data_IF_565252547671
#
_entry.id   IF_565252547671
#
_cell.length_a   1.000
_cell.length_b   1.000
_cell.length_c   1.000
_cell.angle_alpha   90.00
_cell.angle_beta   90.00
_cell.angle_gamma   90.00
#
_symmetry.space_group_name_H-M   'P 1'
#
loop_
_entity.id
_entity.type
_entity.pdbx_description
1 polymer ?
#
# COMPACT_ATOMS: atom_id res chain seq x y z
N UNK A 1 8.41 -36.43 -41.45
CA UNK A 1 6.99 -37.21 -42.10
C UNK A 1 7.46 -38.35 -41.09
N UNK A 2 5.74 -38.22 -40.40
CA UNK A 2 5.12 -39.56 -39.75
C UNK A 2 5.02 -40.26 -40.99
N UNK A 3 5.68 -41.54 -40.81
CA UNK A 3 5.22 -42.39 -41.58
C UNK A 3 4.07 -43.31 -41.19
N UNK A 4 3.03 -43.50 -41.45
CA UNK A 4 1.71 -44.06 -41.15
C UNK A 4 2.34 -45.63 -41.48
N UNK A 5 2.79 -45.77 -40.22
CA UNK A 5 2.87 -47.52 -39.93
C UNK A 5 1.08 -48.11 -39.75
N UNK A 6 0.78 -48.92 -40.35
CA UNK A 6 -0.37 -49.95 -40.70
C UNK A 6 -0.14 -50.99 -39.43
N UNK A 7 -0.16 -50.53 -38.18
CA UNK A 7 0.13 -51.81 -37.43
C UNK A 7 -1.03 -52.65 -37.13
N UNK A 8 -0.77 -54.03 -36.98
CA UNK A 8 -1.75 -54.87 -36.77
C UNK A 8 -2.57 -55.64 -38.15
N UNK A 9 -1.86 -55.44 -38.79
CA UNK A 9 -1.99 -56.25 -40.19
C UNK A 9 -1.68 -57.77 -40.27
N UNK A 10 -0.51 -58.13 -39.64
CA UNK A 10 -0.10 -59.63 -39.26
C UNK A 10 -0.94 -60.39 -38.14
N UNK A 11 -1.41 -59.81 -36.99
CA UNK A 11 -1.93 -59.87 -35.72
C UNK A 11 -3.83 -60.18 -35.90
N UNK A 12 -3.85 -59.16 -36.19
CA UNK A 12 -5.47 -58.19 -35.66
C UNK A 12 -5.71 -57.33 -34.54
N UNK A 13 -4.35 -57.32 -33.87
CA UNK A 13 -4.54 -56.59 -32.54
C UNK A 13 -4.40 -55.20 -32.63
N UNK A 14 -4.72 -53.88 -32.40
CA UNK A 14 -3.97 -52.90 -32.16
C UNK A 14 -3.13 -52.98 -31.45
N UNK A 15 -1.94 -52.91 -31.48
CA UNK A 15 -0.61 -52.40 -31.03
C UNK A 15 -0.38 -51.09 -30.29
N UNK A 16 -1.22 -49.85 -31.26
CA UNK A 16 -0.90 -48.75 -30.60
C UNK A 16 -1.73 -48.46 -29.21
N UNK A 17 -3.01 -49.07 -28.96
CA UNK A 17 -3.83 -49.32 -28.72
C UNK A 17 -3.01 -49.93 -27.48
N UNK A 18 -2.84 -51.59 -27.27
CA UNK A 18 -1.64 -51.97 -26.22
C UNK A 18 -0.97 -51.82 -25.32
N UNK A 19 0.43 -50.85 -26.70
CA UNK A 19 1.03 -50.16 -26.09
C UNK A 19 0.55 -48.78 -25.78
N UNK A 20 0.19 -48.23 -25.55
CA UNK A 20 -0.37 -47.09 -24.51
C UNK A 20 -0.84 -47.18 -23.50
N UNK A 21 -1.20 -48.46 -23.22
CA UNK A 21 -2.45 -48.99 -21.80
C UNK A 21 -1.17 -49.61 -20.75
N UNK A 22 -0.24 -50.14 -21.38
CA UNK A 22 1.20 -50.60 -21.05
C UNK A 22 1.61 -49.18 -20.49
N UNK A 23 2.31 -48.48 -21.61
CA UNK A 23 2.89 -47.21 -20.75
C UNK A 23 2.44 -46.31 -19.88
N UNK A 24 0.80 -46.00 -20.21
CA UNK A 24 -0.26 -45.37 -19.17
C UNK A 24 0.16 -46.21 -17.46
N UNK A 25 -0.18 -47.73 -17.81
CA UNK A 25 -0.41 -48.00 -16.23
C UNK A 25 1.18 -48.05 -16.04
N UNK A 26 2.35 -48.27 -16.60
CA UNK A 26 3.90 -47.99 -15.82
C UNK A 26 3.95 -46.57 -15.36
N UNK A 27 3.11 -45.67 -15.72
CA UNK A 27 3.44 -44.22 -15.74
C UNK A 27 2.49 -43.47 -14.42
N UNK A 28 1.46 -44.31 -14.42
CA UNK A 28 0.62 -43.77 -13.42
C UNK A 28 0.50 -43.79 -11.85
N UNK A 29 1.67 -44.39 -11.40
CA UNK A 29 2.08 -44.54 -9.91
C UNK A 29 3.08 -43.17 -9.83
N UNK A 30 4.16 -43.24 -10.69
CA UNK A 30 4.91 -41.76 -10.16
C UNK A 30 4.62 -40.46 -10.29
N UNK A 31 3.75 -40.96 -11.57
CA UNK A 31 2.64 -39.46 -11.89
C UNK A 31 1.66 -39.15 -11.42
N UNK A 32 0.89 -40.22 -10.33
CA UNK A 32 0.49 -39.60 -9.40
C UNK A 32 1.30 -38.42 -8.48
N UNK A 33 1.87 -39.34 -7.97
CA UNK A 33 3.22 -39.61 -6.42
C UNK A 33 3.80 -37.95 -7.15
N UNK A 34 4.17 -37.69 -8.00
CA UNK A 34 4.61 -36.00 -8.65
C UNK A 34 3.49 -35.42 -8.71
N UNK A 35 2.42 -35.89 -8.91
CA UNK A 35 1.29 -34.67 -8.83
C UNK A 35 0.74 -33.89 -7.70
N UNK A 36 0.85 -35.45 -6.56
CA UNK A 36 0.32 -35.04 -5.13
C UNK A 36 1.50 -34.19 -4.43
N UNK A 37 2.65 -34.57 -4.98
CA UNK A 37 3.67 -33.60 -4.22
C UNK A 37 3.67 -32.11 -4.90
N UNK A 38 3.85 -32.09 -5.81
CA UNK A 38 3.33 -30.56 -6.37
C UNK A 38 2.35 -29.44 -5.81
N UNK A 39 1.02 -30.71 -6.14
CA UNK A 39 -0.11 -29.81 -5.32
C UNK A 39 0.25 -29.50 -3.84
N UNK A 40 0.58 -30.21 -3.17
CA UNK A 40 0.89 -30.12 -1.45
C UNK A 40 1.92 -29.20 -1.21
N UNK A 41 3.33 -28.85 -2.18
CA UNK A 41 4.45 -27.73 -2.58
C UNK A 41 3.56 -26.52 -2.80
N UNK A 42 2.67 -26.88 -3.70
CA UNK A 42 1.81 -25.15 -4.82
C UNK A 42 1.05 -24.44 -3.30
N UNK A 43 0.05 -25.61 -2.56
CA UNK A 43 -1.10 -25.26 -1.34
C UNK A 43 0.17 -24.72 -0.51
N UNK A 44 1.30 -25.25 0.19
CA UNK A 44 1.66 -24.79 1.14
C UNK A 44 2.30 -23.28 0.49
N UNK A 45 3.09 -23.30 -0.34
CA UNK A 45 3.58 -21.99 -0.98
C UNK A 45 2.73 -20.82 -0.86
N UNK A 46 1.64 -21.34 -1.39
CA UNK A 46 0.41 -20.25 -1.02
C UNK A 46 0.29 -19.68 0.18
N UNK A 47 -0.12 -21.05 1.28
CA UNK A 47 -0.49 -20.46 2.61
C UNK A 47 0.75 -19.70 2.87
N UNK A 48 2.18 -20.10 2.74
CA UNK A 48 3.24 -19.22 3.58
C UNK A 48 3.01 -17.55 3.05
N UNK A 49 2.28 -17.22 1.64
CA UNK A 49 2.52 -16.23 0.88
C UNK A 49 1.40 -15.51 1.45
N UNK A 50 0.65 -16.03 2.20
CA UNK A 50 -0.65 -15.43 3.33
C UNK A 50 -0.42 -15.31 4.11
N UNK A 51 0.44 -16.08 4.80
CA UNK A 51 0.95 -15.91 6.76
C UNK A 51 2.08 -14.52 5.98
N UNK A 52 3.02 -14.31 5.40
CA UNK A 52 3.92 -13.26 5.31
C UNK A 52 3.21 -12.20 5.12
N UNK A 53 2.22 -12.17 4.25
CA UNK A 53 1.41 -11.07 3.85
C UNK A 53 0.44 -10.62 5.65
N UNK A 54 0.34 -11.52 5.89
CA UNK A 54 -0.63 -11.33 7.68
C UNK A 54 0.44 -10.77 8.26
N UNK A 55 1.43 -11.41 8.41
CA UNK A 55 2.86 -10.73 9.40
C UNK A 55 3.37 -9.33 9.18
N UNK A 56 3.69 -9.02 7.67
CA UNK A 56 3.54 -7.75 6.92
C UNK A 56 2.83 -6.52 8.04
N UNK A 57 1.75 -7.46 7.45
CA UNK A 57 0.43 -6.36 7.58
C UNK A 57 0.56 -6.08 9.40
N UNK A 58 0.72 -7.13 10.16
CA UNK A 58 0.59 -7.07 11.48
C UNK A 58 1.96 -5.87 11.91
N UNK A 59 2.78 -6.31 11.86
CA UNK A 59 4.36 -5.53 11.75
C UNK A 59 4.20 -3.76 11.14
N UNK A 60 3.24 -4.16 9.88
CA UNK A 60 3.21 -2.57 9.54
C UNK A 60 2.70 -1.80 10.40
N UNK A 61 1.65 -2.53 11.22
CA UNK A 61 0.04 -1.75 12.35
C UNK A 61 1.45 -1.53 13.17
N UNK A 62 2.01 -2.36 14.20
CA UNK A 62 3.07 -2.46 15.70
C UNK A 62 4.01 -0.98 14.97
N UNK A 63 4.35 -1.35 14.33
CA UNK A 63 5.11 0.02 13.87
C UNK A 63 4.48 1.44 13.52
N UNK A 64 3.59 1.36 12.81
CA UNK A 64 2.75 2.76 13.03
C UNK A 64 2.32 2.71 14.40
N UNK A 65 1.86 1.89 15.27
CA UNK A 65 1.32 2.47 16.75
C UNK A 65 2.74 2.56 17.61
N UNK A 66 3.78 2.13 17.37
CA UNK A 66 5.05 2.61 18.62
C UNK A 66 5.72 3.76 17.82
N UNK A 67 5.16 4.36 16.77
CA UNK A 67 5.11 5.58 16.68
C UNK A 67 5.00 7.12 17.76
N UNK A 68 5.75 7.66 18.21
CA UNK A 68 5.22 8.98 19.06
C UNK A 68 3.89 9.52 19.09
N UNK A 69 3.67 9.45 17.84
CA UNK A 69 2.36 10.48 17.47
C UNK A 69 1.20 9.68 18.24
N UNK A 70 1.40 8.35 17.87
CA UNK A 70 0.11 7.20 17.98
C UNK A 70 -0.42 6.84 19.19
N UNK A 71 1.11 7.18 20.28
CA UNK A 71 0.65 7.23 21.85
C UNK A 71 0.92 8.11 22.41
N UNK A 72 1.27 9.17 21.28
CA UNK A 72 1.01 10.95 22.16
C UNK A 72 0.34 10.82 23.51
N UNK A 73 0.87 11.34 24.44
CA UNK A 73 0.25 11.31 26.02
C UNK A 73 -0.32 12.50 25.84
N UNK A 74 -0.77 13.81 24.83
CA UNK A 74 -1.15 14.44 24.87
C UNK A 74 -2.54 14.51 23.58
N UNK A 75 -3.20 15.41 23.49
CA UNK A 75 -4.20 15.92 22.38
C UNK A 75 -4.76 17.35 22.80
N UNK A 76 -4.63 18.28 21.49
CA UNK A 76 -4.92 19.41 21.64
C UNK A 76 -6.58 19.66 21.45
N UNK A 77 -7.12 20.13 22.30
CA UNK A 77 -8.82 20.87 21.08
C UNK A 77 -9.19 22.34 21.52
N UNK A 78 -9.76 22.84 20.62
CA UNK A 78 -9.80 24.22 20.34
C UNK A 78 -11.60 23.77 20.69
N UNK A 79 -11.57 25.41 21.54
CA UNK A 79 -13.24 25.11 21.53
C UNK A 79 -14.29 25.49 20.40
N UNK A 80 -13.16 26.48 19.67
CA UNK A 80 -13.84 26.59 18.32
C UNK A 80 -13.05 26.47 17.15
N UNK A 81 -13.32 25.29 16.24
CA UNK A 81 -12.57 25.41 15.00
C UNK A 81 -12.54 25.91 13.95
N UNK A 82 -13.79 26.63 14.26
CA UNK A 82 -14.10 28.05 13.17
C UNK A 82 -13.16 29.40 13.12
N UNK A 83 -12.44 29.06 15.05
CA UNK A 83 -11.97 30.36 14.82
C UNK A 83 -10.38 29.91 14.43
N UNK A 84 -9.87 28.90 14.82
CA UNK A 84 -8.93 28.15 14.92
C UNK A 84 -8.76 26.68 15.19
N UNK A 85 -7.93 26.27 14.64
CA UNK A 85 -7.25 25.20 14.67
C UNK A 85 -6.48 24.58 14.96
N UNK A 86 -6.08 23.50 16.15
CA UNK A 86 -4.54 22.97 16.30
C UNK A 86 -4.16 21.66 16.73
N UNK A 87 -2.87 21.81 16.23
CA UNK A 87 -2.13 20.36 16.53
C UNK A 87 -1.11 20.20 17.79
N UNK A 88 -0.57 19.03 18.45
CA UNK A 88 0.41 18.98 19.24
C UNK A 88 1.35 18.54 18.81
N UNK A 89 2.83 18.76 18.99
CA UNK A 89 3.63 18.05 18.53
C UNK A 89 4.45 17.25 20.23
N UNK A 90 6.15 17.55 19.78
CA UNK A 90 6.70 16.89 20.81
C UNK A 90 7.47 18.39 21.72
N UNK A 91 7.55 17.69 23.21
CA UNK A 91 7.94 18.67 23.52
C UNK A 91 6.37 19.95 24.40
N UNK A 92 5.28 19.67 23.92
CA UNK A 92 4.09 20.16 24.46
C UNK A 92 3.89 19.82 26.49
N UNK A 93 3.16 20.93 26.68
CA UNK A 93 2.89 20.52 28.28
C UNK A 93 1.02 20.95 28.39
N UNK A 94 0.81 20.35 29.24
CA UNK A 94 -0.72 20.64 29.58
C UNK A 94 -1.06 21.32 29.73
N UNK A 95 -1.97 22.45 29.32
CA UNK A 95 -2.78 23.90 30.00
C UNK A 95 -3.94 23.85 29.21
N UNK A 96 -4.10 25.28 29.73
CA UNK A 96 -5.30 25.72 28.20
C UNK A 96 -5.13 27.49 28.21
N UNK A 97 -5.33 27.59 27.34
CA UNK A 97 -4.44 29.18 26.59
C UNK A 97 -6.06 29.49 25.94
N UNK A 98 -6.34 30.99 26.19
CA UNK A 98 -7.48 31.48 25.47
C UNK A 98 -6.92 32.36 24.43
N UNK A 99 -7.24 32.29 23.56
CA UNK A 99 -6.66 32.82 22.19
C UNK A 99 -7.49 33.47 21.30
N UNK A 100 -7.52 34.87 21.42
CA UNK A 100 -8.42 35.73 20.78
C UNK A 100 -7.53 36.24 19.17
N UNK A 101 -8.45 36.21 18.11
CA UNK A 101 -7.83 36.29 16.82
C UNK A 101 -8.54 37.79 16.37
N UNK A 102 -7.62 38.46 16.49
CA UNK A 102 -7.89 40.00 15.76
C UNK A 102 -8.28 40.20 14.20
N UNK A 103 -7.46 39.78 13.70
CA UNK A 103 -7.27 39.46 11.91
C UNK A 103 -6.15 38.42 11.87
N UNK A 104 -7.04 37.82 10.20
CA UNK A 104 -5.90 37.13 9.61
C UNK A 104 -4.71 37.59 8.73
N UNK A 105 -3.67 36.87 8.69
CA UNK A 105 -2.65 37.23 7.58
C UNK A 105 -3.19 37.27 6.35
N UNK A 106 -3.20 38.37 5.76
CA UNK A 106 -3.19 38.39 4.23
C UNK A 106 -2.22 38.52 3.10
N UNK A 107 -2.75 37.79 1.92
CA UNK A 107 -1.31 38.08 1.00
C UNK A 107 -1.90 39.06 0.06
N UNK A 108 -0.68 39.93 -0.57
CA UNK A 108 -0.98 41.14 -1.90
C UNK A 108 -2.12 40.53 -2.84
N UNK A 109 -3.27 41.72 -3.17
CA UNK A 109 -3.76 41.51 -4.49
C UNK A 109 -3.32 42.69 -5.01
N UNK A 110 -3.10 42.87 -5.80
CA UNK A 110 -2.79 44.61 -7.15
C UNK A 110 -3.59 44.53 -8.29
N UNK A 111 -4.03 45.58 -8.63
CA UNK A 111 -4.47 45.50 -10.07
C UNK A 111 -3.42 46.53 -11.11
N UNK A 112 -3.53 46.86 -12.27
CA UNK A 112 -3.04 48.07 -12.82
C UNK A 112 -3.82 49.18 -12.87
N UNK A 113 -4.14 50.12 -13.44
CA UNK A 113 -4.90 51.36 -14.05
C UNK A 113 -5.85 50.24 -14.90
N UNK A 114 -6.37 50.71 -15.59
CA UNK A 114 -7.86 50.63 -16.64
C UNK A 114 -6.41 50.40 -18.22
N UNK A 115 -6.65 49.08 -18.95
CA UNK A 115 -5.97 49.44 -20.25
C UNK A 115 -6.49 48.93 -21.51
N UNK A 116 -6.38 49.85 -22.81
CA UNK A 116 -7.25 49.82 -23.38
C UNK A 116 -7.22 48.01 -24.17
N UNK A 117 -8.20 47.78 -24.91
CA UNK A 117 -8.12 45.93 -25.60
C UNK A 117 -6.99 46.17 -26.87
N UNK A 118 -6.94 47.19 -27.50
CA UNK A 118 -6.48 47.63 -28.58
C UNK A 118 -4.65 47.77 -28.08
N UNK A 119 -4.26 47.78 -26.43
CA UNK A 119 -2.92 48.18 -26.31
C UNK A 119 -2.23 47.01 -26.74
N UNK A 120 -0.94 47.43 -27.72
CA UNK A 120 0.07 46.58 -27.95
C UNK A 120 1.01 47.41 -26.87
N UNK A 121 1.70 46.25 -26.57
CA UNK A 121 3.16 46.85 -25.86
C UNK A 121 4.40 47.20 -26.67
N UNK A 122 5.32 47.77 -26.26
CA UNK A 122 6.67 48.33 -26.90
C UNK A 122 7.50 47.14 -26.52
N UNK A 123 8.49 46.67 -26.93
CA UNK A 123 9.82 46.05 -25.85
C UNK A 123 10.20 46.77 -24.69
N UNK A 124 10.05 46.30 -23.89
CA UNK A 124 11.06 46.70 -22.50
C UNK A 124 11.13 45.47 -21.69
N UNK A 125 10.73 45.42 -20.26
CA UNK A 125 10.99 44.83 -18.95
C UNK A 125 10.09 44.90 -17.82
N UNK A 126 9.47 44.20 -16.95
CA UNK A 126 8.75 44.12 -16.12
C UNK A 126 9.27 43.81 -15.02
N UNK A 127 9.99 44.61 -13.62
CA UNK A 127 10.38 44.60 -12.68
C UNK A 127 9.20 44.36 -11.44
N UNK A 128 8.71 42.54 -11.34
CA UNK A 128 8.13 42.28 -10.34
C UNK A 128 8.40 42.32 -8.77
N UNK A 129 8.18 42.70 -8.04
CA UNK A 129 9.01 42.36 -6.47
C UNK A 129 7.90 42.42 -5.36
N UNK A 130 8.27 41.26 -4.88
CA UNK A 130 7.72 40.72 -3.66
C UNK A 130 8.16 40.60 -2.04
N UNK A 131 7.81 41.38 -1.45
CA UNK A 131 8.97 41.44 0.07
C UNK A 131 10.47 42.09 -0.53
N UNK A 132 11.26 41.27 -0.38
CA UNK A 132 12.85 41.17 0.01
C UNK A 132 12.84 40.01 -1.83
N UNK A 133 12.29 39.71 -2.21
CA UNK A 133 12.51 38.91 -3.88
C UNK A 133 11.90 39.84 -4.95
N UNK A 134 12.86 39.76 -6.23
CA UNK A 134 12.58 40.56 -7.18
C UNK A 134 12.90 39.39 -8.48
N UNK A 135 11.91 39.68 -9.67
CA UNK A 135 11.75 38.84 -10.35
C UNK A 135 11.69 39.78 -11.90
N UNK A 136 12.07 40.00 -12.68
CA UNK A 136 12.36 40.52 -14.14
C UNK A 136 11.53 39.38 -15.41
N UNK A 137 10.29 40.22 -16.15
CA UNK A 137 9.78 39.69 -16.34
C UNK A 137 9.99 40.24 -18.24
N UNK A 138 10.27 39.40 -19.10
CA UNK A 138 11.03 40.56 -20.26
C UNK A 138 9.47 40.37 -21.05
N UNK A 139 9.07 41.70 -21.77
CA UNK A 139 7.82 42.12 -22.58
C UNK A 139 8.13 42.19 -24.32
N UNK A 140 8.24 41.24 -25.09
CA UNK A 140 8.69 41.68 -26.32
C UNK A 140 7.64 42.40 -27.33
N UNK A 141 8.17 43.22 -27.97
CA UNK A 141 7.37 43.85 -29.39
C UNK A 141 6.07 43.56 -29.73
N UNK A 142 5.16 44.39 -29.38
CA UNK A 142 3.83 44.04 -29.99
C UNK A 142 2.71 43.11 -29.28
N UNK A 143 3.33 42.76 -27.68
CA UNK A 143 2.85 41.67 -26.85
C UNK A 143 1.68 42.90 -26.84
N UNK A 144 0.52 41.49 -27.11
CA UNK A 144 -1.07 41.84 -25.87
C UNK A 144 -0.75 42.31 -24.36
N UNK A 145 -2.38 41.95 -23.75
CA UNK A 145 -2.21 42.05 -22.29
C UNK A 145 -2.03 40.64 -22.01
N UNK A 146 -2.87 40.04 -22.87
CA UNK A 146 -2.41 38.06 -22.55
C UNK A 146 -1.06 38.02 -22.41
N UNK A 147 -0.58 38.39 -23.18
CA UNK A 147 1.14 37.95 -23.65
C UNK A 147 1.67 38.02 -22.37
N UNK A 148 1.43 39.32 -21.33
CA UNK A 148 2.16 40.04 -20.54
C UNK A 148 1.66 38.99 -19.45
N UNK A 149 0.25 38.95 -19.39
CA UNK A 149 -0.22 38.00 -18.19
C UNK A 149 0.34 36.11 -18.35
N UNK A 150 0.88 35.70 -19.41
CA UNK A 150 0.86 34.36 -19.49
C UNK A 150 2.43 33.96 -19.46
N UNK A 151 3.28 35.53 -19.44
CA UNK A 151 4.68 35.58 -19.68
C UNK A 151 5.01 35.72 -18.04
N UNK A 152 4.10 36.51 -17.11
CA UNK A 152 4.02 36.38 -15.90
C UNK A 152 4.37 35.31 -15.01
N UNK A 153 2.82 33.68 -15.43
CA UNK A 153 2.51 33.12 -14.96
C UNK A 153 3.77 32.01 -15.06
N UNK A 154 3.90 31.76 -16.53
CA UNK A 154 4.57 30.94 -16.57
C UNK A 154 6.12 31.01 -16.14
N UNK A 155 6.73 32.27 -15.89
CA UNK A 155 7.89 32.66 -15.10
C UNK A 155 7.84 32.32 -13.41
N UNK A 156 6.59 33.51 -12.61
CA UNK A 156 6.75 33.36 -11.39
C UNK A 156 5.45 32.58 -10.65
N UNK A 157 4.67 31.47 -11.20
CA UNK A 157 3.81 30.84 -10.89
C UNK A 157 4.33 29.78 -9.38
N UNK A 158 5.65 29.10 -9.90
CA UNK A 158 6.23 28.21 -8.74
C UNK A 158 6.50 29.18 -7.85
N UNK A 159 6.86 30.71 -7.61
CA UNK A 159 7.24 31.83 -6.32
C UNK A 159 5.64 32.32 -5.67
N UNK A 160 4.77 31.76 -5.89
CA UNK A 160 2.94 31.91 -5.68
C UNK A 160 2.70 33.04 -5.80
N UNK A 161 3.46 33.73 -7.17
CA UNK A 161 2.60 35.28 -7.51
C UNK A 161 1.95 34.74 -9.19
N UNK A 162 0.47 34.62 -9.14
CA UNK A 162 -0.11 34.90 -10.25
C UNK A 162 -0.98 36.04 -10.58
N UNK A 163 -1.04 35.85 -12.73
CA UNK A 163 -1.28 36.88 -13.36
C UNK A 163 -2.47 36.67 -13.63
N UNK A 164 -4.07 37.36 -13.72
CA UNK A 164 -5.25 37.20 -14.46
C UNK A 164 -5.63 38.58 -14.96
N UNK A 165 -6.16 38.24 -16.00
CA UNK A 165 -7.07 39.63 -16.88
C UNK A 165 -8.73 39.92 -16.13
N UNK A 166 -8.78 41.07 -15.58
CA UNK A 166 -10.29 40.84 -15.21
C UNK A 166 -10.82 42.48 -15.60
N UNK A 167 -12.03 42.27 -16.24
CA UNK A 167 -12.76 43.01 -17.07
C UNK A 167 -13.82 43.67 -16.07
N UNK A 168 -13.84 44.80 -15.42
CA UNK A 168 -14.37 45.57 -14.42
C UNK A 168 -15.25 46.65 -15.56
N UNK A 169 -16.31 47.56 -14.91
CA UNK A 169 -16.94 48.48 -15.75
C UNK A 169 -16.25 49.98 -16.22
N UNK A 170 -15.02 49.80 -16.10
CA UNK A 170 -13.77 50.66 -16.86
C UNK A 170 -13.06 49.89 -17.72
N UNK A 171 -12.74 48.55 -17.85
CA UNK A 171 -12.43 47.69 -18.98
C UNK A 171 -11.09 46.54 -18.37
N UNK A 172 -10.70 45.99 -19.03
CA UNK A 172 -9.75 44.78 -18.58
C UNK A 172 -8.43 46.21 -17.45
N UNK A 173 -8.06 45.03 -16.60
CA UNK A 173 -6.69 44.82 -15.87
C UNK A 173 -6.14 44.14 -15.73
N UNK A 174 -4.82 43.99 -15.56
CA UNK A 174 -3.89 43.10 -15.29
C UNK A 174 -4.04 42.77 -13.32
N UNK A 175 -4.41 41.78 -13.29
CA UNK A 175 -4.77 41.53 -11.67
C UNK A 175 -3.51 40.31 -11.47
N UNK A 176 -2.80 40.74 -10.42
CA UNK A 176 -1.93 40.22 -9.89
C UNK A 176 -1.89 39.57 -8.28
N UNK A 177 -2.06 38.18 -7.90
CA UNK A 177 -2.41 37.94 -6.66
C UNK A 177 -1.15 36.84 -5.97
N UNK A 178 -1.04 36.89 -4.37
CA UNK A 178 -0.10 36.45 -4.40
C UNK A 178 -0.25 35.13 -2.87
N UNK A 179 0.46 33.78 -2.96
CA UNK A 179 0.20 33.25 -2.09
C UNK A 179 0.99 33.65 -0.62
N UNK A 180 2.05 34.25 -0.77
CA UNK A 180 2.54 34.65 0.83
C UNK A 180 2.02 35.90 1.20
N UNK A 181 1.78 35.60 2.22
CA UNK A 181 1.09 36.65 3.25
C UNK A 181 1.87 37.57 4.25
N UNK A 182 1.42 38.17 5.01
CA UNK A 182 2.13 39.14 6.02
C UNK A 182 2.30 40.65 5.34
N UNK A 183 2.81 41.58 6.40
CA UNK A 183 3.00 42.81 6.22
C UNK A 183 4.36 43.18 5.41
N UNK A 184 4.82 43.67 4.79
CA UNK A 184 5.49 43.79 3.28
C UNK A 184 5.95 43.35 2.71
N UNK A 185 4.49 42.14 2.20
CA UNK A 185 4.78 41.17 1.12
C UNK A 185 3.77 41.70 -0.08
N UNK A 186 3.63 42.87 0.05
CA UNK A 186 3.26 43.34 -1.51
C UNK A 186 3.48 42.95 -2.61
N UNK A 187 2.81 43.32 -3.68
CA UNK A 187 4.06 43.28 -4.92
C UNK A 187 3.53 44.62 -4.87
N UNK A 188 4.67 44.80 -6.27
CA UNK A 188 5.30 46.27 -7.30
C UNK A 188 6.02 45.91 -8.24
N UNK A 189 5.43 46.77 -9.33
CA UNK A 189 5.78 46.15 -10.93
C UNK A 189 6.24 47.86 -11.30
N UNK A 190 7.47 47.68 -11.27
CA UNK A 190 8.45 48.58 -12.45
C UNK A 190 8.60 48.59 -13.76
N UNK A 191 8.42 49.13 -14.43
CA UNK A 191 8.35 48.91 -15.97
C UNK A 191 9.91 50.23 -16.62
N UNK A 192 10.34 49.49 -17.41
CA UNK A 192 11.54 49.84 -18.33
C UNK A 192 11.24 49.39 -19.91
N UNK A 193 12.01 50.29 -20.56
CA UNK A 193 11.68 50.17 -21.81
C UNK A 193 11.00 51.13 -22.37
N UNK A 194 9.69 50.35 -23.52
CA UNK A 194 8.71 51.48 -24.00
C UNK A 194 7.88 52.26 -23.25
N UNK A 195 8.04 53.32 -23.49
CA UNK A 195 6.83 54.18 -22.51
C UNK A 195 5.47 53.19 -22.43
N UNK A 196 4.62 52.15 -23.30
CA UNK A 196 3.80 51.78 -23.58
C UNK A 196 3.21 51.01 -22.37
N UNK A 197 4.99 50.78 -21.87
CA UNK A 197 4.58 49.31 -20.59
C UNK A 197 4.37 50.28 -19.27
N UNK A 198 3.90 51.82 -18.95
CA UNK A 198 4.10 52.36 -18.04
C UNK A 198 2.31 52.22 -16.96
N UNK A 199 1.48 51.68 -18.24
CA UNK A 199 0.35 51.32 -17.49
C UNK A 199 0.10 50.27 -16.82
N UNK A 200 1.32 49.60 -16.73
CA UNK A 200 1.20 48.14 -16.46
C UNK A 200 2.13 48.26 -14.92
N UNK A 201 2.73 49.29 -14.47
CA UNK A 201 3.11 50.07 -12.89
C UNK A 201 2.59 49.73 -11.92
N UNK A 202 2.64 49.26 -10.84
CA UNK A 202 1.89 49.26 -9.89
C UNK A 202 2.85 49.49 -8.49
N UNK A 203 2.11 50.17 -7.52
CA UNK A 203 2.55 50.69 -6.36
C UNK A 203 1.73 49.83 -5.91
N UNK A 204 1.82 48.37 -4.57
CA UNK A 204 1.56 47.42 -4.41
C UNK A 204 1.05 47.90 -2.74
N UNK A 205 1.94 49.41 -2.08
CA UNK A 205 1.52 49.11 -0.28
C UNK A 205 1.27 50.85 -0.66
N UNK A 206 1.47 51.69 -1.54
CA UNK A 206 1.56 53.24 -1.60
C UNK A 206 -0.08 53.33 -1.85
N UNK A 207 -0.71 52.96 -2.57
CA UNK A 207 -1.71 53.53 -3.88
C UNK A 207 -2.58 52.18 -4.14
N UNK A 208 -3.98 53.05 -3.82
CA UNK A 208 -5.10 51.99 -4.07
C UNK A 208 -5.61 51.25 -5.73
N UNK A 209 -5.85 50.68 -6.19
CA UNK A 209 -5.71 50.46 -7.48
C UNK A 209 -6.64 51.26 -7.77
N UNK A 210 -7.01 52.30 -8.90
CA UNK A 210 -8.20 52.78 -9.49
C UNK A 210 -8.20 53.12 -11.46
N UNK A 211 -8.73 53.74 -11.92
CA UNK A 211 -8.42 53.68 -13.32
C UNK A 211 -8.15 54.06 -13.81
N UNK A 212 -7.29 55.02 -13.36
CA UNK A 212 -5.87 55.75 -13.72
C UNK A 212 -4.59 55.22 -13.18
N UNK A 213 -4.49 54.70 -11.92
CA UNK A 213 -3.27 53.96 -11.01
C UNK A 213 -3.77 52.61 -10.68
N UNK A 214 -2.36 52.27 -11.05
CA UNK A 214 -2.45 50.86 -10.65
C UNK A 214 -1.89 50.71 -8.83
N UNK A 215 -2.27 49.77 -8.17
CA UNK A 215 -2.24 49.64 -6.79
C UNK A 215 -2.90 48.48 -6.20
N UNK A 216 -2.76 48.40 -4.97
CA UNK A 216 -3.65 47.19 -3.97
C UNK A 216 -5.27 47.51 -4.20
N UNK A 217 -6.24 46.41 -4.42
CA UNK A 217 -7.48 46.39 -4.67
C UNK A 217 -8.13 46.61 -3.65
N UNK A 218 -7.98 45.73 -2.27
CA UNK A 218 -8.89 46.28 -1.07
C UNK A 218 -8.04 46.77 0.12
N UNK A 219 -7.31 45.61 0.62
CA UNK A 219 -6.30 45.97 1.64
C UNK A 219 -4.71 45.51 1.21
N UNK A 220 -3.87 46.17 1.58
CA UNK A 220 -2.23 46.06 1.47
C UNK A 220 -2.09 44.56 2.47
N UNK A 221 -0.94 43.91 1.89
CA UNK A 221 -0.67 42.46 2.81
C UNK A 221 -0.50 43.12 3.98
N UNK A 222 -0.96 41.66 5.14
CA UNK A 222 -0.90 41.98 6.72
C UNK A 222 -0.55 40.92 7.68
N UNK A 223 -0.29 40.98 8.70
CA UNK A 223 0.41 40.30 9.21
C UNK A 223 -1.06 39.83 10.08
N UNK A 224 -1.41 38.27 10.87
CA UNK A 224 -2.23 38.07 11.57
C UNK A 224 -1.98 38.66 12.83
N UNK A 225 -2.91 39.29 13.72
CA UNK A 225 -3.08 39.91 14.55
C UNK A 225 -3.58 39.19 15.79
N UNK A 226 -3.48 38.21 16.95
CA UNK A 226 -4.07 37.79 18.22
C UNK A 226 -3.57 37.88 19.35
N UNK A 227 -3.91 37.75 20.29
CA UNK A 227 -3.64 37.39 21.69
C UNK A 227 -3.41 35.79 22.19
N UNK A 228 -2.75 35.41 22.92
CA UNK A 228 -2.63 34.24 23.84
C UNK A 228 -2.45 34.94 25.26
N UNK A 229 -3.87 34.06 26.11
CA UNK A 229 -3.94 34.77 27.24
C UNK A 229 -3.63 36.42 27.79
N UNK A 230 -4.17 37.39 26.70
CA UNK A 230 -4.31 38.27 26.89
C UNK A 230 -2.80 39.02 26.26
N UNK A 231 -1.80 38.15 25.91
CA UNK A 231 0.03 38.61 25.49
C UNK A 231 -0.37 38.71 23.62
N UNK A 232 -0.35 39.49 23.78
CA UNK A 232 -0.35 40.01 22.12
C UNK A 232 0.91 39.86 21.29
N UNK A 233 0.16 39.06 20.00
CA UNK A 233 1.00 38.16 19.26
C UNK A 233 1.10 38.82 17.71
N UNK A 234 1.57 38.60 16.69
CA UNK A 234 1.71 38.84 15.50
C UNK A 234 2.82 37.70 14.71
N UNK A 235 1.88 37.38 13.40
CA UNK A 235 2.65 36.39 12.63
C UNK A 235 2.31 36.86 11.31
N UNK A 236 3.01 36.51 10.38
CA UNK A 236 2.84 36.66 9.15
C UNK A 236 2.09 35.83 7.74
N UNK A 237 2.25 34.67 9.17
CA UNK A 237 1.45 33.52 8.48
C UNK A 237 -0.25 33.15 9.23
N UNK A 238 -0.46 32.86 8.68
CA UNK A 238 -2.04 31.98 9.90
C UNK A 238 -1.37 30.77 10.57
N UNK A 239 -0.74 30.32 9.75
CA UNK A 239 0.08 29.43 10.63
C UNK A 239 1.31 29.22 11.75
N UNK A 240 0.77 29.03 12.82
CA UNK A 240 1.67 29.49 14.29
C UNK A 240 2.35 28.20 14.56
N UNK A 241 3.34 28.09 14.68
CA UNK A 241 3.85 27.43 15.47
C UNK A 241 5.06 28.28 16.36
N UNK A 242 5.34 27.28 17.63
CA UNK A 242 6.19 27.85 18.26
C UNK A 242 5.71 28.90 19.88
N UNK A 243 4.56 29.80 19.40
CA UNK A 243 4.10 30.50 20.37
C UNK A 243 3.55 29.65 21.56
N UNK A 244 2.92 28.85 21.39
CA UNK A 244 3.06 27.98 22.71
C UNK A 244 3.97 26.36 22.52
N UNK A 245 4.57 25.98 24.04
CA UNK A 245 5.54 25.15 23.35
C UNK A 245 5.33 23.57 23.19
N UNK A 246 5.59 23.27 21.68
CA UNK A 246 5.02 21.92 21.49
C UNK A 246 3.29 22.05 20.97
N UNK A 247 2.97 22.90 20.32
CA UNK A 247 1.53 23.34 19.84
C UNK A 247 1.52 23.85 18.87
N UNK A 248 1.46 23.76 17.58
CA UNK A 248 1.11 24.53 16.14
C UNK A 248 -0.40 24.95 16.07
N UNK A 249 -0.84 25.79 15.97
CA UNK A 249 -2.06 26.20 15.19
C UNK A 249 -2.43 27.16 14.01
N UNK A 250 -3.43 26.76 13.67
CA UNK A 250 -3.95 27.49 12.09
C UNK A 250 -5.06 28.51 12.09
N UNK A 251 -5.18 30.05 12.46
CA UNK A 251 -6.28 30.62 11.92
C UNK A 251 -6.77 30.89 11.53
N UNK A 252 -8.38 30.71 11.53
CA UNK A 252 -9.00 29.86 10.49
C UNK A 252 -10.12 31.49 9.67
N UNK A 253 -10.50 31.89 11.02
CA UNK A 253 -11.26 33.24 11.24
C UNK A 253 -10.92 34.19 12.55
N UNK A 254 -11.30 35.28 12.80
CA UNK A 254 -11.28 36.25 13.98
C UNK A 254 -12.75 36.15 14.57
N UNK A 255 -12.32 36.25 15.80
CA UNK A 255 -12.93 35.56 16.97
C UNK A 255 -12.03 34.71 18.14
N UNK A 256 -12.78 33.95 19.23
CA UNK A 256 -11.87 33.65 20.40
C UNK A 256 -12.24 32.15 20.48
N UNK A 257 -11.46 31.69 20.70
CA UNK A 257 -10.84 30.06 20.84
C UNK A 257 -10.22 29.79 22.30
N UNK A 258 -10.82 28.95 22.92
CA UNK A 258 -9.64 28.27 24.17
C UNK A 258 -8.74 26.92 23.83
N UNK A 259 -7.70 27.20 23.59
CA UNK A 259 -7.04 25.60 23.21
C UNK A 259 -6.86 25.15 24.57
N UNK A 260 -6.85 23.60 24.44
CA UNK A 260 -6.96 22.57 25.48
C UNK A 260 -5.85 21.88 25.51
N UNK A 261 -4.99 21.77 25.97
CA UNK A 261 -3.94 20.92 25.87
C UNK A 261 -3.94 19.66 27.44
N UNK A 262 -4.40 18.52 26.96
CA UNK A 262 -4.44 17.71 27.70
C UNK A 262 -4.76 16.11 27.85
N UNK A 263 -4.58 15.32 28.48
CA UNK A 263 -3.85 13.55 28.36
C UNK A 263 -4.75 13.04 26.95
N UNK A 264 -4.15 12.52 26.37
CA UNK A 264 -5.27 11.98 24.82
C UNK A 264 -5.67 10.37 25.10
N UNK A 265 -6.35 10.59 25.78
CA UNK A 265 -7.03 9.13 26.40
C UNK A 265 -7.73 8.28 25.32
N UNK A 266 -8.72 9.45 24.73
CA UNK A 266 -9.33 8.75 23.54
C UNK A 266 -8.27 8.25 22.52
N UNK A 267 -7.24 9.05 22.33
CA UNK A 267 -6.74 8.59 21.27
C UNK A 267 -5.77 7.43 21.88
N UNK A 268 -5.03 7.58 22.66
CA UNK A 268 -4.35 6.11 23.63
C UNK A 268 -5.30 4.72 23.18
N UNK A 269 -6.63 4.95 23.73
CA UNK A 269 -8.20 4.33 23.62
C UNK A 269 -8.13 3.45 22.66
N UNK A 270 -8.17 4.38 21.01
CA UNK A 270 -8.02 3.95 19.92
C UNK A 270 -6.64 3.14 19.24
N UNK A 271 -5.50 3.36 19.68
CA UNK A 271 -4.24 2.73 19.26
C UNK A 271 -4.53 1.43 20.02
N UNK A 272 -4.53 0.97 21.21
CA UNK A 272 -4.59 -0.03 22.35
C UNK A 272 -6.27 -0.90 21.51
N UNK A 273 -7.13 -0.19 21.13
CA UNK A 273 -8.58 -1.18 20.45
C UNK A 273 -7.41 -1.57 18.85
N UNK A 274 -6.87 -0.54 18.06
CA UNK A 274 -6.11 -0.94 16.72
C UNK A 274 -4.54 -1.67 16.72
N UNK A 275 -4.51 -1.94 18.08
CA UNK A 275 -3.88 -3.18 18.18
C UNK A 275 -4.00 -4.36 18.34
N UNK A 276 -5.44 -4.16 19.64
CA UNK A 276 -5.69 -6.06 19.09
C UNK A 276 -6.99 -6.29 18.06
N UNK A 277 -7.01 -5.00 17.06
CA UNK A 277 -7.71 -5.46 16.09
C UNK A 277 -7.07 -6.39 14.97
N UNK A 278 -5.85 -5.22 14.96
CA UNK A 278 -4.30 -6.04 14.18
C UNK A 278 -4.17 -7.15 14.43
N UNK A 279 -3.81 -7.62 15.93
CA UNK A 279 -3.56 -9.05 16.17
C UNK A 279 -4.40 -10.25 16.27
N UNK A 280 -6.10 -9.66 16.37
CA UNK A 280 -6.88 -10.42 16.06
C UNK A 280 -6.99 -10.99 14.40
N UNK A 281 -6.60 -9.80 13.83
CA UNK A 281 -6.80 -10.20 12.33
C UNK A 281 -5.78 -11.12 12.13
N UNK A 282 -4.30 -11.33 12.20
CA UNK A 282 -3.33 -11.66 12.49
C UNK A 282 -3.81 -13.26 12.94
N UNK A 283 -4.35 -13.53 13.86
CA UNK A 283 -4.78 -15.30 14.78
C UNK A 283 -5.75 -15.45 13.89
N UNK A 284 -6.61 -15.08 13.66
CA UNK A 284 -7.75 -15.45 12.73
C UNK A 284 -7.03 -15.97 10.97
N UNK A 285 -6.29 -15.25 10.91
CA UNK A 285 -5.55 -15.61 9.43
C UNK A 285 -4.77 -17.32 9.89
N UNK A 286 -4.36 -17.01 10.85
CA UNK A 286 -3.31 -17.70 11.29
C UNK A 286 -3.90 -19.11 11.43
N UNK A 287 -5.10 -19.19 12.17
CA UNK A 287 -6.24 -20.27 12.50
C UNK A 287 -6.39 -21.17 11.46
N UNK A 288 -7.11 -20.00 10.36
CA UNK A 288 -7.69 -20.75 9.08
C UNK A 288 -6.36 -20.98 8.12
N UNK A 289 -5.57 -21.12 8.01
CA UNK A 289 -4.25 -21.78 7.47
C UNK A 289 -3.86 -22.90 8.24
N UNK A 290 -4.41 -23.31 9.31
CA UNK A 290 -4.05 -24.48 10.54
C UNK A 290 -5.04 -25.17 11.04
N UNK A 291 -6.42 -24.46 10.64
CA UNK A 291 -7.37 -25.39 11.03
C UNK A 291 -7.62 -27.14 10.37
N UNK A 292 -8.10 -27.94 11.10
CA UNK A 292 -8.76 -29.02 10.60
C UNK A 292 -10.00 -28.83 10.78
N UNK A 293 -10.91 -29.51 9.56
CA UNK A 293 -12.37 -29.22 9.47
C UNK A 293 -13.28 -30.77 9.14
N UNK A 294 -13.80 -31.10 9.94
CA UNK A 294 -14.45 -32.05 9.49
C UNK A 294 -15.49 -31.91 9.10
N UNK A 295 -15.35 -32.75 7.79
CA UNK A 295 -16.41 -32.49 6.35
C UNK A 295 -16.84 -34.20 6.16
N UNK A 296 -18.28 -34.10 5.67
CA UNK A 296 -18.94 -35.12 4.79
C UNK A 296 -18.63 -35.18 3.80
N UNK A 297 -17.84 -36.37 3.22
CA UNK A 297 -17.63 -36.75 1.75
C UNK A 297 -19.37 -36.74 1.03
N UNK A 298 -19.22 -36.99 -0.30
CA UNK A 298 -20.70 -37.29 -0.84
C UNK A 298 -21.43 -38.48 -0.96
N UNK A 299 -20.79 -39.56 -0.20
CA UNK A 299 -21.09 -40.54 0.17
C UNK A 299 -21.87 -40.81 1.37
N UNK A 300 -22.05 -39.30 2.34
CA UNK A 300 -22.38 -39.34 3.67
C UNK A 300 -21.26 -39.97 5.09
N UNK A 301 -20.01 -40.10 4.28
CA UNK A 301 -18.92 -40.71 5.36
C UNK A 301 -18.18 -39.15 5.99
N UNK A 302 -18.00 -39.54 7.06
CA UNK A 302 -17.12 -38.17 7.81
C UNK A 302 -15.75 -38.32 7.32
N UNK A 303 -15.01 -37.10 6.62
CA UNK A 303 -13.76 -36.89 6.57
C UNK A 303 -13.02 -35.79 6.99
N UNK A 304 -11.89 -35.85 6.73
CA UNK A 304 -11.08 -34.56 7.80
C UNK A 304 -10.24 -33.86 6.65
N UNK A 305 -10.61 -32.57 6.52
CA UNK A 305 -9.71 -31.50 5.97
C UNK A 305 -8.83 -31.20 6.28
N UNK A 306 -7.90 -30.81 6.55
CA UNK A 306 -6.27 -29.98 7.18
C UNK A 306 -5.97 -28.76 5.98
N UNK A 307 -6.10 -27.75 6.75
CA UNK A 307 -5.67 -26.53 5.67
C UNK A 307 -4.08 -26.69 5.64
N UNK A 308 -3.68 -26.19 4.86
CA UNK A 308 -2.44 -26.21 4.20
C UNK A 308 -1.17 -26.18 5.26
N UNK A 309 -1.24 -25.72 6.36
CA UNK A 309 -0.24 -25.43 7.60
C UNK A 309 -0.58 -26.17 9.23
N UNK A 310 -1.54 -27.05 8.28
CA UNK A 310 -2.40 -27.79 9.92
C UNK A 310 -1.03 -28.90 10.37
N UNK A 311 -0.42 -28.57 11.40
CA UNK A 311 0.78 -29.34 12.18
C UNK A 311 1.66 -28.77 11.74
N UNK A 312 2.41 -27.60 11.35
CA UNK A 312 3.32 -26.57 10.86
C UNK A 312 4.06 -26.50 12.19
N UNK A 313 5.27 -26.79 11.92
CA UNK A 313 5.96 -26.22 13.17
C UNK A 313 6.20 -24.90 13.54
N UNK A 314 6.53 -24.40 12.38
CA UNK A 314 7.04 -22.68 12.39
C UNK A 314 5.69 -22.04 12.58
N UNK A 315 4.45 -22.14 12.37
CA UNK A 315 3.50 -21.51 13.09
C UNK A 315 2.84 -22.06 14.36
N UNK A 316 3.44 -22.98 14.65
CA UNK A 316 3.28 -23.70 16.67
C UNK A 316 3.99 -22.55 17.19
N UNK A 317 5.15 -22.86 16.83
CA UNK A 317 6.30 -21.69 17.45
C UNK A 317 6.30 -20.12 17.17
N UNK A 318 5.74 -19.77 16.61
CA UNK A 318 5.44 -18.11 16.22
C UNK A 318 3.67 -18.02 17.07
N UNK A 319 3.10 -18.81 17.08
CA UNK A 319 1.50 -18.32 17.67
C UNK A 319 2.24 -18.30 19.14
N UNK A 320 3.19 -19.76 19.58
CA UNK A 320 3.36 -19.43 21.16
C UNK A 320 4.79 -18.28 21.04
N UNK A 321 5.27 -18.10 20.59
CA UNK A 321 5.73 -16.31 20.72
C UNK A 321 5.18 -15.73 21.03
N UNK A 322 4.32 -15.09 19.61
CA UNK A 322 3.37 -13.84 20.32
C UNK A 322 2.11 -13.95 21.45
N UNK A 323 2.12 -15.52 21.72
CA UNK A 323 1.36 -15.38 23.10
C UNK A 323 2.35 -15.00 24.72
N UNK A 324 3.45 -15.41 24.35
CA UNK A 324 4.41 -15.67 25.64
C UNK A 324 4.40 -13.98 25.86
N UNK A 325 5.12 -13.60 24.38
CA UNK A 325 4.81 -12.04 24.99
C UNK A 325 3.19 -11.14 25.04
N UNK A 326 2.18 -11.35 24.75
CA UNK A 326 1.17 -11.24 25.50
C UNK A 326 1.17 -11.42 26.75
N UNK A 327 1.35 -12.52 27.38
CA UNK A 327 0.90 -12.70 29.41
C UNK A 327 2.65 -11.89 29.66
N UNK A 328 3.99 -11.53 28.96
CA UNK A 328 5.24 -11.17 30.05
C UNK A 328 4.71 -10.07 30.72
N UNK A 329 5.00 -9.73 31.52
CA UNK A 329 5.05 -8.19 32.10
C UNK A 329 5.79 -7.56 31.29
N UNK A 330 5.42 -6.34 31.70
CA UNK A 330 6.00 -5.06 30.87
C UNK A 330 7.09 -4.80 32.51
N UNK A 331 8.16 -4.34 31.93
CA UNK A 331 9.29 -4.40 33.46
C UNK A 331 9.69 -2.18 33.07
N UNK A 332 8.31 -1.57 32.34
CA UNK A 332 8.46 -0.38 32.10
C UNK A 332 8.22 0.78 33.36
N UNK A 333 8.11 0.19 34.21
CA UNK A 333 8.40 0.59 35.51
C UNK A 333 6.82 1.20 36.25
N UNK A 334 6.05 1.21 35.23
CA UNK A 334 4.41 1.44 35.86
C UNK A 334 3.57 0.71 36.54
N UNK A 335 2.75 0.92 36.81
CA UNK A 335 1.24 0.53 37.79
C UNK A 335 0.86 -0.95 37.08
N UNK A 336 1.11 -0.72 35.55
CA UNK A 336 0.28 -1.45 34.66
C UNK A 336 1.68 -2.59 34.17
N UNK A 337 1.28 -3.78 34.52
CA UNK A 337 2.13 -4.80 34.17
C UNK A 337 1.98 -6.00 33.13
N UNK A 338 0.84 -6.28 32.99
CA UNK A 338 -0.19 -6.81 32.29
C UNK A 338 -1.61 -6.71 31.90
N UNK A 339 -1.47 -7.13 30.35
CA UNK A 339 -2.76 -7.05 29.21
C UNK A 339 -4.25 -7.18 29.90
N UNK A 340 -4.09 -8.12 31.04
CA UNK A 340 -5.51 -8.33 32.23
C UNK A 340 -6.03 -7.23 32.78
N UNK A 341 -5.03 -6.35 33.56
CA UNK A 341 -4.95 -4.83 34.31
C UNK A 341 -5.62 -3.92 33.37
N UNK A 342 -5.65 -3.93 32.14
CA UNK A 342 -6.30 -3.25 31.09
C UNK A 342 -7.74 -3.82 30.38
N UNK A 343 -7.86 -4.93 30.86
CA UNK A 343 -9.42 -5.34 30.77
C UNK A 343 -9.13 -5.82 29.00
N UNK A 344 -7.95 -6.42 28.75
CA UNK A 344 -7.50 -7.28 27.50
C UNK A 344 -7.56 -8.41 28.30
N UNK A 345 -8.28 -9.40 27.63
CA UNK A 345 -8.23 -11.06 27.99
C UNK A 345 -8.30 -11.81 26.61
N UNK A 346 -7.48 -13.28 26.34
CA UNK A 346 -7.60 -13.61 25.51
C UNK A 346 -8.23 -15.03 25.39
N UNK A 347 -9.50 -15.44 24.35
CA UNK A 347 -10.20 -16.14 24.03
C UNK A 347 -9.55 -17.37 23.74
N UNK A 348 -10.45 -18.33 23.77
CA UNK A 348 -10.24 -19.57 23.42
C UNK A 348 -9.66 -20.35 21.90
N UNK A 349 -10.04 -19.13 21.07
CA UNK A 349 -9.73 -19.16 19.52
C UNK A 349 -8.07 -18.50 19.83
N UNK A 350 -7.92 -17.99 20.85
CA UNK A 350 -6.33 -16.95 20.44
C UNK A 350 -6.99 -15.69 20.85
N UNK A 351 -7.78 -15.34 20.31
CA UNK A 351 -7.83 -13.46 20.05
C UNK A 351 -8.12 -13.21 21.61
N UNK A 352 -8.17 -11.88 21.24
CA UNK A 352 -8.28 -10.64 22.45
C UNK A 352 -9.49 -10.08 22.35
N UNK A 353 -9.84 -10.25 23.75
CA UNK A 353 -11.18 -9.22 23.76
C UNK A 353 -10.88 -7.90 24.62
N UNK A 354 -11.68 -6.88 24.94
CA UNK A 354 -11.26 -5.39 25.60
C UNK A 354 -12.58 -5.53 26.42
N UNK A 355 -12.74 -5.30 27.51
CA UNK A 355 -13.37 -4.89 28.65
C UNK A 355 -13.41 -3.08 28.33
N UNK A 356 -14.11 -2.34 27.43
CA UNK A 356 -14.28 -0.84 27.71
C UNK A 356 -14.41 0.01 28.87
N UNK A 357 -15.08 -0.46 29.90
CA UNK A 357 -15.27 0.20 31.02
C UNK A 357 -13.44 0.01 32.16
N UNK A 358 -13.29 -1.18 31.98
CA UNK A 358 -11.88 -1.77 32.39
C UNK A 358 -10.84 -0.66 32.01
N UNK A 359 -10.93 -1.17 30.57
CA UNK A 359 -10.22 0.30 29.77
C UNK A 359 -10.11 1.53 30.11
N UNK A 360 -11.18 2.13 30.05
CA UNK A 360 -11.25 3.32 30.36
C UNK A 360 -11.17 3.62 32.22
N UNK A 361 -11.43 3.05 32.82
CA UNK A 361 -10.84 3.47 34.54
C UNK A 361 -9.49 3.18 34.32
N UNK A 362 -8.57 2.53 33.87
CA UNK A 362 -7.29 2.53 33.62
C UNK A 362 -6.88 3.71 33.09
N UNK A 363 -7.05 4.07 31.74
CA UNK A 363 -6.98 5.34 31.20
C UNK A 363 -6.92 6.64 32.57
N UNK A 364 -7.70 6.01 32.97
CA UNK A 364 -8.06 7.41 33.97
C UNK A 364 -7.23 7.40 34.98
N UNK A 365 -6.92 6.20 35.41
CA UNK A 365 -6.09 6.38 36.71
C UNK A 365 -4.93 6.19 36.39
N UNK A 366 -4.33 5.85 35.37
CA UNK A 366 -2.96 5.51 35.22
C UNK A 366 -2.38 5.65 33.88
N UNK A 367 -2.65 6.62 33.39
CA UNK A 367 -2.81 7.33 31.50
C UNK A 367 -0.98 6.66 31.54
N UNK A 368 0.04 7.18 32.32
CA UNK A 368 0.97 7.07 31.93
C UNK A 368 1.78 5.74 32.04
N UNK A 369 1.38 4.92 32.68
CA UNK A 369 1.63 3.74 33.07
C UNK A 369 1.18 2.52 32.20
N UNK A 370 -0.32 3.31 31.55
CA UNK A 370 -0.79 2.60 30.54
C UNK A 370 0.11 2.76 29.09
N UNK A 371 0.30 4.01 29.09
CA UNK A 371 1.24 4.56 27.55
C UNK A 371 2.54 3.69 27.55
N UNK A 372 3.55 3.64 29.22
CA UNK A 372 5.03 2.76 29.25
C UNK A 372 4.59 1.30 29.13
N UNK A 373 3.39 0.95 29.50
CA UNK A 373 3.20 -0.21 28.69
C UNK A 373 3.27 -1.50 27.31
N UNK A 374 2.83 -0.47 26.77
CA UNK A 374 2.57 -0.93 25.21
C UNK A 374 3.82 0.01 24.54
N UNK A 375 5.10 1.14 25.07
CA UNK A 375 5.63 1.85 24.31
C UNK A 375 7.16 1.85 25.13
N UNK A 376 8.32 2.44 24.65
CA UNK A 376 9.26 2.58 25.25
C UNK A 376 9.68 1.34 24.67
N UNK A 377 11.00 1.12 25.79
CA UNK A 377 12.03 -0.01 25.86
C UNK A 377 11.30 -0.94 26.99
N UNK A 378 11.65 -2.52 26.01
CA UNK A 378 10.74 -3.80 26.98
C UNK A 378 8.96 -3.43 26.91
N UNK A 379 8.73 -1.97 26.13
CA UNK A 379 7.17 -2.02 25.69
C UNK A 379 6.79 -3.05 25.26
N UNK A 380 5.09 -3.44 25.11
CA UNK A 380 4.54 -4.56 24.08
C UNK A 380 4.86 -4.55 22.87
N UNK A 381 4.48 -3.24 21.99
CA UNK A 381 4.76 -3.23 20.91
C UNK A 381 6.22 -3.67 19.85
N UNK A 382 7.18 -3.18 20.89
CA UNK A 382 8.84 -3.22 20.84
C UNK A 382 8.58 -4.97 20.72
N UNK A 383 8.43 -5.65 21.68
CA UNK A 383 8.68 -6.94 21.83
C UNK A 383 7.82 -7.82 21.05
N UNK A 384 6.31 -7.43 20.38
CA UNK A 384 5.28 -8.01 19.64
C UNK A 384 6.65 -7.88 18.27
N UNK A 385 7.05 -6.79 17.94
CA UNK A 385 7.65 -6.17 16.38
C UNK A 385 8.92 -6.96 16.50
N UNK A 386 9.96 -7.39 17.67
CA UNK A 386 10.68 -8.19 17.81
C UNK A 386 10.63 -9.28 17.25
N UNK A 387 8.91 -10.32 18.00
CA UNK A 387 9.01 -11.56 17.90
C UNK A 387 8.81 -11.76 16.77
N UNK A 388 8.00 -10.78 15.65
CA UNK A 388 7.42 -11.35 14.15
C UNK A 388 8.30 -10.87 13.36
N UNK A 389 9.28 -10.18 13.51
CA UNK A 389 10.41 -9.70 12.76
C UNK A 389 11.28 -10.88 12.44
N UNK A 390 11.69 -11.88 13.03
CA UNK A 390 12.47 -13.08 12.59
C UNK A 390 11.67 -13.82 11.68
N UNK A 391 10.55 -13.64 11.56
CA UNK A 391 9.76 -14.21 10.39
C UNK A 391 9.78 -13.30 8.99
N UNK A 392 9.28 -11.76 9.49
CA UNK A 392 9.04 -11.01 8.00
C UNK A 392 10.54 -10.61 7.36
N UNK A 393 11.95 -10.65 8.02
CA UNK A 393 12.54 -10.14 7.30
C UNK A 393 13.27 -10.79 5.99
N UNK A 394 14.40 -9.89 5.70
CA UNK A 394 14.95 -10.56 4.49
C UNK A 394 15.66 -11.72 4.37
N UNK A 395 15.67 -12.82 4.10
CA UNK A 395 16.25 -14.26 4.51
C UNK A 395 15.93 -15.04 5.89
N UNK A 396 14.94 -14.43 6.29
CA UNK A 396 13.77 -14.69 7.29
C UNK A 396 13.42 -16.15 7.11
N UNK A 397 12.81 -16.82 8.26
CA UNK A 397 12.32 -17.80 8.26
C UNK A 397 11.02 -18.47 7.17
N UNK A 398 10.43 -17.51 6.80
CA UNK A 398 9.34 -17.58 5.64
C UNK A 398 10.10 -17.59 4.38
N UNK A 399 10.91 -16.62 4.25
CA UNK A 399 11.53 -16.96 3.09
C UNK A 399 12.67 -17.96 2.81
N UNK A 400 13.55 -18.43 3.79
CA UNK A 400 13.82 -19.70 3.94
C UNK A 400 12.72 -21.22 3.32
N UNK A 401 11.56 -21.40 3.99
CA UNK A 401 10.55 -21.74 3.97
C UNK A 401 9.97 -21.96 2.12
N UNK A 402 10.00 -20.86 2.01
CA UNK A 402 9.83 -20.87 0.71
C UNK A 402 10.45 -21.21 -0.37
N UNK A 403 11.62 -20.90 -0.52
CA UNK A 403 13.14 -21.35 -1.25
C UNK A 403 13.14 -22.92 -1.12
N UNK A 404 12.86 -23.17 -0.31
CA UNK A 404 12.99 -24.89 0.18
C UNK A 404 11.69 -25.48 -0.49
N UNK A 405 10.58 -25.28 -0.60
CA UNK A 405 9.48 -25.59 -1.69
C UNK A 405 9.32 -24.78 -2.97
N UNK A 406 10.19 -24.07 -3.47
CA UNK A 406 10.58 -23.66 -4.48
C UNK A 406 11.25 -24.35 -5.25
N UNK A 407 13.09 -25.17 -4.42
CA UNK A 407 13.68 -26.12 -4.91
C UNK A 407 13.00 -27.23 -4.93
N UNK A 408 12.29 -27.80 -3.92
CA UNK A 408 10.79 -28.79 -4.37
C UNK A 408 10.29 -29.06 -5.62
N UNK A 409 9.55 -27.98 -5.63
CA UNK A 409 8.43 -27.76 -7.19
C UNK A 409 9.98 -27.69 -8.32
N UNK A 410 10.49 -27.48 -8.34
CA UNK A 410 11.94 -27.30 -8.88
C UNK A 410 12.27 -28.94 -9.77
N UNK A 411 12.87 -30.01 -8.55
CA UNK A 411 12.84 -30.98 -8.48
C UNK A 411 12.22 -32.03 -9.00
N UNK A 412 10.91 -31.42 -8.60
CA UNK A 412 9.57 -32.50 -9.16
C UNK A 412 9.38 -31.86 -10.42
N UNK A 413 9.50 -31.24 -10.94
CA UNK A 413 9.71 -31.00 -12.75
C UNK A 413 10.76 -31.36 -13.18
N UNK A 414 12.27 -31.66 -12.95
CA UNK A 414 12.65 -32.70 -13.24
C UNK A 414 12.34 -33.62 -13.30
N UNK A 415 11.68 -34.49 -12.22
CA UNK A 415 11.63 -36.20 -12.02
C UNK A 415 10.25 -35.95 -13.08
N UNK A 416 9.49 -34.72 -13.33
CA UNK A 416 8.32 -35.22 -14.26
C UNK A 416 8.89 -35.37 -15.86
N UNK A 417 10.07 -34.35 -16.21
CA UNK A 417 10.70 -34.55 -17.60
C UNK A 417 11.53 -35.70 -17.24
N UNK A 418 12.20 -36.32 -16.48
CA UNK A 418 13.09 -37.59 -16.47
C UNK A 418 11.61 -38.71 -16.85
N UNK A 419 10.28 -38.67 -16.11
CA UNK A 419 9.36 -39.74 -16.62
C UNK A 419 8.68 -39.85 -17.78
N UNK A 420 8.83 -38.65 -18.36
CA UNK A 420 8.37 -38.49 -19.49
C UNK A 420 9.55 -39.13 -20.70
N UNK A 421 10.64 -38.60 -21.08
CA UNK A 421 11.13 -39.17 -21.50
C UNK A 421 11.79 -40.61 -21.10
N UNK A 422 11.18 -41.95 -19.66
CA UNK A 422 11.58 -42.66 -19.47
C UNK A 422 10.00 -43.36 -20.67
N UNK A 423 9.01 -43.07 -20.25
CA UNK A 423 8.08 -43.24 -21.07
C UNK A 423 7.92 -43.42 -22.34
N UNK A 424 8.97 -42.11 -23.01
CA UNK A 424 8.70 -42.46 -24.64
C UNK A 424 9.72 -43.64 -25.09
N UNK A 425 10.97 -43.51 -24.61
CA UNK A 425 11.70 -44.49 -24.87
C UNK A 425 11.15 -46.07 -24.68
N UNK A 426 10.44 -45.97 -23.41
CA UNK A 426 9.07 -47.22 -23.30
C UNK A 426 8.58 -47.62 -24.46
N UNK A 427 7.91 -46.52 -24.61
CA UNK A 427 6.96 -46.38 -26.13
C UNK A 427 7.25 -47.05 -27.76
N UNK A 428 8.67 -46.48 -27.81
CA UNK A 428 9.47 -46.71 -28.53
C UNK A 428 10.01 -48.43 -28.26
N UNK A 429 10.46 -48.81 -27.51
CA UNK A 429 11.15 -50.10 -27.59
C UNK A 429 9.93 -51.05 -27.61
N UNK A 430 8.29 -50.84 -26.55
CA UNK A 430 7.51 -51.80 -26.83
C UNK A 430 6.87 -51.97 -28.60
N UNK A 431 6.90 -50.33 -29.01
CA UNK A 431 6.09 -50.57 -30.49
C UNK A 431 7.28 -51.44 -31.51
N UNK A 432 8.34 -50.97 -31.40
CA UNK A 432 9.38 -52.13 -32.05
C UNK A 432 9.22 -53.89 -31.75
N UNK A 433 9.12 -53.93 -30.69
CA UNK A 433 8.93 -55.24 -30.24
C UNK A 433 7.63 -55.86 -30.44
N UNK A 434 6.20 -55.48 -30.33
CA UNK A 434 4.98 -55.41 -31.31
C UNK A 434 4.91 -55.58 -32.28
N UNK A 435 5.67 -54.67 -33.42
CA UNK A 435 5.49 -54.47 -34.27
C UNK A 435 6.40 -56.02 -35.00
N UNK A 436 7.66 -56.15 -34.35
CA UNK A 436 8.35 -57.42 -34.88
C UNK A 436 7.54 -58.50 -34.35
N UNK A 437 7.03 -58.76 -33.61
CA UNK A 437 6.14 -59.80 -33.19
C UNK A 437 5.19 -60.11 -33.99
N UNK A 438 4.26 -58.86 -34.38
CA UNK A 438 3.22 -58.83 -35.96
C UNK A 438 3.29 -59.20 -37.05
N UNK A 439 4.88 -58.69 -37.52
CA UNK A 439 5.05 -59.41 -38.76
C UNK A 439 5.60 -60.60 -38.95
N UNK A 440 5.83 -61.54 -37.56
CA UNK A 440 6.33 -63.02 -37.28
C UNK A 440 5.14 -63.54 -37.28
N UNK A 441 3.74 -63.09 -37.32
CA UNK A 441 2.57 -63.48 -36.73
C UNK A 441 1.92 -63.03 -38.16
N UNK A 442 2.48 -62.30 -38.89
CA UNK A 442 1.55 -62.31 -40.33
C UNK A 442 2.70 -63.28 -41.33
N UNK A 443 3.79 -63.70 -41.11
CA UNK A 443 4.56 -64.71 -41.47
C UNK A 443 4.17 -66.01 -41.32
N UNK A 444 3.79 -66.53 -40.17
CA UNK A 444 3.19 -67.55 -40.10
C UNK A 444 1.85 -67.97 -40.74
N UNK A 445 0.87 -67.00 -40.30
CA UNK A 445 -0.39 -66.99 -41.38
C UNK A 445 -0.29 -67.30 -42.81
N UNK A 446 0.34 -66.88 -43.23
CA UNK A 446 1.02 -66.86 -44.72
C UNK A 446 1.92 -67.48 -44.97
N UNK A 447 2.49 -68.80 -44.05
CA UNK A 447 3.36 -69.90 -44.24
C UNK A 447 1.93 -71.16 -44.16
N UNK A 448 1.29 -71.10 -42.70
CA UNK A 448 0.12 -71.98 -42.54
C UNK A 448 -0.91 -72.00 -43.86
N UNK A 449 -1.30 -70.36 -44.52
CA UNK A 449 -2.39 -70.44 -45.57
C UNK A 449 -1.47 -71.38 -46.91
N UNK A 450 0.23 -71.23 -46.70
CA UNK A 450 0.45 -71.87 -47.77
C UNK A 450 0.41 -73.49 -47.89
N UNK A 451 0.70 -73.86 -46.70
CA UNK A 451 0.50 -75.00 -46.22
C UNK A 451 -0.97 -75.91 -46.72
N UNK A 452 -2.00 -75.07 -45.67
CA UNK A 452 -3.14 -75.26 -45.89
C UNK A 452 -3.58 -75.75 -47.32
N UNK A 453 -2.95 -74.39 -48.46
CA UNK A 453 -3.59 -74.58 -49.88
C UNK A 453 -2.89 -75.86 -50.59
N UNK A 454 -1.49 -76.14 -50.00
CA UNK A 454 -0.88 -76.99 -50.64
C UNK A 454 -2.06 -78.47 -50.17
N UNK A 455 -1.89 -78.49 -49.18
CA UNK A 455 -2.87 -80.04 -48.41
C UNK A 455 -4.14 -79.94 -48.83
N UNK A 456 -4.82 -78.84 -49.29
CA UNK A 456 -5.83 -78.98 -50.00
C UNK A 456 -5.77 -79.30 -51.46
N UNK A 457 -4.66 -79.16 -52.52
CA UNK A 457 -4.21 -79.24 -53.67
C UNK A 457 -3.73 -80.91 -53.55
N UNK A 458 -3.05 -81.21 -52.63
CA UNK A 458 -2.69 -82.85 -52.28
C UNK A 458 -4.28 -83.77 -51.90
N UNK A 459 -5.32 -83.04 -51.24
CA UNK A 459 -6.17 -83.83 -51.35
C UNK A 459 -7.12 -83.46 -52.72
N UNK A 460 -7.03 -83.23 -53.11
CA UNK A 460 -7.52 -82.71 -54.47
C UNK A 460 -7.47 -83.91 -55.84
N UNK A 461 -6.06 -84.00 -55.70
CA UNK A 461 -5.05 -84.67 -55.93
C UNK A 461 -5.32 -86.33 -56.18
N UNK A 462 -5.49 -86.70 -54.73
CA UNK A 462 -6.38 -88.17 -54.51
C UNK A 462 -7.48 -88.47 -54.47
N UNK A 463 -8.06 -87.66 -54.31
CA UNK A 463 -9.76 -87.24 -54.80
C UNK A 463 -9.96 -87.67 -56.23
N UNK A 464 -8.88 -87.32 -56.90
CA UNK A 464 -8.86 -87.13 -58.65
C UNK A 464 -8.85 -88.97 -59.20
N UNK A 465 -8.28 -89.61 -58.30
CA UNK A 465 -7.89 -90.79 -58.62
C UNK A 465 -8.26 -91.75 -58.21
N UNK A 466 -9.25 -91.79 -57.63
CA UNK A 466 -10.08 -93.18 -57.49
C UNK A 466 -12.11 -92.82 -58.08
#
# INVERSE_FOLDING_TARGET
>A
MAGTSINGVGSGYDIDSIVTSLVNAQKAPKQSQITTQQTKANTQLSALGTLKSALSTYQAALDKLNDASSFAGLAVKSSSTDTLTATVGAGATGGSYKVVVGNLATSSKVATQYIDKSTSFGAGSLKITQGNSSYTVNVSAGASLSDVRDSINSQLKSSGITANIITDATGPRLVLGSTTTGAGSDISIEASGDSSLDVLKIDGSGTKASATAGGYIDTVAKDANYTIDGLQMSSATNTVSGAISGVSFTLVAAGSSTVTVDTNKDGLKTSIKSFVDSYNALITSINSLTKVTNTTDSSGKPTTSAAALSGDAMTRTLLSGLRNELVGSSDSGGSIKLLSQLGISTKNDGTLSIDDKKLDTALTNNFSSVQGFFTGSGGLLERMSASVKSYTQSNGLLDQRTSNLNQTLSDLATQQTALTNRMDKLTTTLMAKYNAMDSLVAQLKATSSSVMTTLNALNKASSSNS
#
